data_IF_413489335902
#
_entry.id   IF_413489335902
#
_cell.length_a   1.000
_cell.length_b   1.000
_cell.length_c   1.000
_cell.angle_alpha   90.00
_cell.angle_beta   90.00
_cell.angle_gamma   90.00
#
_symmetry.space_group_name_H-M   'P 1'
#
loop_
_entity.id
_entity.type
_entity.pdbx_description
1 polymer ?
#
# COMPACT_ATOMS: atom_id res chain seq x y z
N UNK A 1 18.43 4.82 9.25
CA UNK A 1 18.45 3.47 8.99
C UNK A 1 17.57 3.37 9.09
N UNK A 2 16.11 2.71 8.07
CA UNK A 2 15.08 2.37 8.24
C UNK A 2 14.94 0.98 8.85
N UNK A 3 13.85 0.95 10.02
CA UNK A 3 13.74 -0.76 10.60
C UNK A 3 13.21 -1.77 9.73
N UNK A 4 13.76 -2.59 8.91
CA UNK A 4 13.50 -3.25 8.43
C UNK A 4 13.26 -5.00 8.55
N UNK A 5 11.77 -5.04 8.55
CA UNK A 5 11.54 -6.53 9.41
C UNK A 5 10.99 -7.63 8.96
N UNK A 6 10.96 -7.27 7.51
CA UNK A 6 10.62 -8.32 6.55
C UNK A 6 10.97 -7.98 5.07
N UNK A 7 11.75 -9.24 4.31
CA UNK A 7 12.26 -9.50 3.29
C UNK A 7 11.92 -10.45 2.26
N UNK A 8 10.71 -10.31 1.77
CA UNK A 8 10.03 -11.19 0.28
C UNK A 8 10.79 -11.16 -1.03
N UNK A 9 11.67 -12.25 -0.69
CA UNK A 9 12.93 -12.54 -1.37
C UNK A 9 12.72 -12.27 -3.02
N UNK A 10 11.44 -12.75 -3.92
CA UNK A 10 10.53 -12.74 -5.24
C UNK A 10 9.53 -13.22 -5.11
N UNK A 11 8.40 -11.66 -5.72
CA UNK A 11 6.99 -11.44 -5.78
C UNK A 11 6.78 -11.19 -7.25
N UNK A 12 5.71 -11.80 -7.68
CA UNK A 12 4.97 -11.41 -9.05
C UNK A 12 3.61 -10.34 -8.85
N UNK A 13 3.42 -10.54 -7.78
CA UNK A 13 2.66 -9.77 -7.24
C UNK A 13 2.46 -8.31 -6.44
N UNK A 14 3.33 -7.77 -5.74
CA UNK A 14 3.47 -6.37 -5.17
C UNK A 14 4.66 -5.24 -6.38
N UNK A 15 4.74 -5.96 -6.83
CA UNK A 15 5.13 -4.79 -8.72
C UNK A 15 4.23 -5.30 -9.77
N UNK A 16 3.27 -4.86 -10.21
CA UNK A 16 2.84 -5.45 -11.04
C UNK A 16 3.49 -5.60 -12.61
N UNK A 17 4.00 -6.34 -13.26
CA UNK A 17 4.51 -6.53 -14.76
C UNK A 17 6.11 -6.50 -14.40
N UNK A 18 6.45 -7.13 -13.06
CA UNK A 18 7.60 -7.11 -12.60
C UNK A 18 8.04 -8.65 -11.86
N UNK A 19 9.61 -9.26 -12.07
CA UNK A 19 9.43 -9.86 -10.58
C UNK A 19 10.39 -9.02 -9.66
N UNK A 20 9.94 -8.78 -8.08
CA UNK A 20 10.62 -7.82 -7.65
C UNK A 20 11.18 -8.48 -6.48
N UNK A 21 11.62 -7.82 -5.49
CA UNK A 21 11.34 -7.98 -3.95
C UNK A 21 10.46 -7.09 -3.26
N UNK A 22 10.19 -7.15 -1.99
CA UNK A 22 9.16 -6.32 -0.91
C UNK A 22 9.96 -6.36 0.08
N UNK A 23 10.08 -5.10 0.44
CA UNK A 23 10.80 -5.04 1.79
C UNK A 23 9.71 -4.23 2.70
N UNK A 24 9.48 -4.53 3.80
CA UNK A 24 9.17 -4.55 5.08
C UNK A 24 9.31 -3.99 6.27
N UNK A 25 8.97 -2.05 6.44
CA UNK A 25 9.39 -1.34 7.02
C UNK A 25 8.75 -1.53 8.50
N UNK A 26 8.76 -1.27 9.87
CA UNK A 26 8.04 -1.59 10.67
C UNK A 26 7.30 0.27 11.13
N UNK A 27 6.45 0.29 12.09
CA UNK A 27 5.76 1.22 12.61
C UNK A 27 4.74 1.62 11.61
N UNK A 28 3.46 1.98 11.86
CA UNK A 28 2.45 2.69 11.04
C UNK A 28 1.85 3.52 12.32
N UNK A 29 1.03 4.96 11.05
CA UNK A 29 0.32 5.97 12.39
C UNK A 29 -1.27 5.15 12.13
N UNK A 30 -1.45 3.79 11.60
CA UNK A 30 -2.78 3.70 11.73
C UNK A 30 -2.87 2.85 12.38
N UNK A 31 -4.46 1.90 13.09
CA UNK A 31 -4.59 0.87 13.52
C UNK A 31 -5.83 0.26 12.89
N UNK A 32 -5.85 -0.14 11.69
CA UNK A 32 -6.81 -0.77 10.95
C UNK A 32 -6.90 -2.00 11.98
N UNK A 33 -8.21 -1.86 11.93
CA UNK A 33 -8.42 -3.50 12.50
C UNK A 33 -8.32 -4.97 11.97
N UNK A 34 -8.82 -4.31 10.18
CA UNK A 34 -8.26 -5.51 9.34
C UNK A 34 -6.47 -5.67 9.17
N UNK A 35 -5.46 -5.33 9.59
CA UNK A 35 -4.34 -5.08 9.27
C UNK A 35 -3.86 -6.81 9.56
N UNK A 36 -2.89 -6.56 8.53
CA UNK A 36 -2.71 -7.96 8.95
C UNK A 36 -1.13 -8.33 8.93
N UNK A 37 0.06 -6.96 8.97
CA UNK A 37 0.86 -6.48 9.53
C UNK A 37 1.10 -6.60 11.09
N UNK A 38 0.25 -6.85 11.69
CA UNK A 38 -0.23 -6.07 13.34
C UNK A 38 0.64 -6.36 14.04
N UNK A 39 1.84 -7.06 13.82
CA UNK A 39 3.48 -6.81 14.89
C UNK A 39 4.12 -5.78 14.09
N UNK A 40 4.63 -6.09 13.33
CA UNK A 40 4.71 -4.69 12.58
C UNK A 40 4.54 -3.13 13.01
N UNK A 41 2.95 -3.15 13.23
CA UNK A 41 2.04 -1.89 13.46
C UNK A 41 2.27 -1.53 15.04
N UNK A 42 1.80 -2.86 16.08
CA UNK A 42 1.80 -2.62 17.36
C UNK A 42 3.24 -2.44 18.60
N UNK A 43 4.37 -3.55 17.88
CA UNK A 43 5.21 -3.72 18.39
C UNK A 43 6.44 -3.98 17.77
N UNK A 44 6.75 -3.09 16.85
CA UNK A 44 8.03 -3.52 15.53
C UNK A 44 9.17 -3.50 16.63
N UNK A 45 9.60 -2.69 17.70
CA UNK A 45 10.44 -2.92 18.52
C UNK A 45 10.91 -4.65 19.14
N UNK A 46 9.61 -5.37 18.91
CA UNK A 46 9.73 -7.02 19.48
C UNK A 46 10.01 -7.67 18.49
N UNK A 47 10.17 -7.11 16.97
CA UNK A 47 10.46 -8.12 15.82
C UNK A 47 11.95 -7.58 15.22
N UNK A 48 12.40 -9.07 14.87
CA UNK A 48 13.68 -9.13 14.27
C UNK A 48 13.94 -8.22 13.11
N UNK A 49 15.03 -7.25 13.26
CA UNK A 49 15.49 -6.40 12.15
C UNK A 49 16.48 -6.57 11.34
N UNK A 50 16.31 -7.16 10.13
CA UNK A 50 17.50 -7.28 9.05
C UNK A 50 18.02 -5.87 8.49
N UNK A 51 19.50 -6.01 9.08
CA UNK A 51 20.47 -5.05 8.59
C UNK A 51 20.35 -4.62 7.04
N UNK A 52 20.48 -3.19 7.05
CA UNK A 52 19.75 -2.60 5.74
C UNK A 52 21.21 -3.47 4.72
N UNK A 53 22.28 -3.82 5.21
CA UNK A 53 23.48 -4.25 4.53
C UNK A 53 23.21 -5.53 4.06
N UNK A 54 22.25 -6.39 4.48
CA UNK A 54 22.13 -7.86 4.42
C UNK A 54 21.39 -7.91 3.06
N UNK A 55 20.27 -6.66 3.09
CA UNK A 55 19.07 -6.66 2.34
C UNK A 55 19.95 -5.78 0.97
N UNK A 56 20.68 -5.59 0.95
CA UNK A 56 21.62 -4.26 -0.38
C UNK A 56 22.36 -5.45 -0.63
N UNK A 57 23.40 -6.58 -0.01
CA UNK A 57 24.02 -7.68 -0.74
C UNK A 57 22.62 -8.66 -1.37
N UNK A 58 21.95 -8.73 -0.36
CA UNK A 58 21.07 -9.61 -1.48
C UNK A 58 20.45 -8.93 -2.82
N UNK A 59 19.69 -7.67 -3.03
CA UNK A 59 19.92 -7.33 -3.95
C UNK A 59 21.02 -7.17 -4.86
N UNK A 60 21.75 -6.59 -4.46
CA UNK A 60 22.99 -6.81 -5.17
C UNK A 60 23.52 -8.03 -6.41
N UNK A 61 23.53 -9.38 -5.43
CA UNK A 61 23.35 -10.66 -5.93
C UNK A 61 22.09 -11.14 -6.92
N UNK A 62 21.09 -10.24 -7.27
CA UNK A 62 19.90 -10.19 -7.85
C UNK A 62 19.70 -9.78 -9.00
N UNK A 63 20.71 -8.67 -9.14
CA UNK A 63 20.88 -8.19 -10.60
C UNK A 63 20.49 -8.87 -11.84
N UNK A 64 19.39 -8.44 -12.73
CA UNK A 64 19.42 -9.35 -14.21
C UNK A 64 19.06 -10.28 -13.80
N UNK A 65 17.88 -10.49 -12.45
CA UNK A 65 16.87 -11.67 -11.93
C UNK A 65 15.64 -11.15 -11.68
N UNK A 66 16.33 -9.86 -10.39
CA UNK A 66 14.50 -9.28 -10.25
C UNK A 66 14.84 -7.74 -10.98
N UNK A 67 13.58 -7.13 -11.33
CA UNK A 67 12.99 -6.18 -12.41
C UNK A 67 12.76 -4.93 -11.17
N UNK A 68 12.63 -5.25 -9.84
CA UNK A 68 12.55 -3.81 -9.24
C UNK A 68 12.09 -4.49 -7.85
N UNK A 69 11.92 -3.13 -7.17
CA UNK A 69 11.63 -3.15 -5.62
C UNK A 69 10.47 -3.03 -4.75
N UNK A 70 9.83 -3.35 -4.57
CA UNK A 70 8.48 -2.64 -3.64
C UNK A 70 8.53 -2.61 -1.93
N UNK A 71 8.78 -1.50 -1.87
CA UNK A 71 8.54 -0.99 -0.22
C UNK A 71 7.47 -0.63 0.57
N UNK A 72 7.53 -1.45 1.40
CA UNK A 72 5.72 -1.85 1.69
C UNK A 72 5.73 -1.94 3.38
N UNK A 73 5.09 -2.57 4.39
CA UNK A 73 5.24 -3.35 5.67
C UNK A 73 4.04 -2.08 6.44
N UNK A 74 4.55 -1.35 7.55
CA UNK A 74 3.67 -0.41 8.24
C UNK A 74 2.78 0.65 7.20
N UNK A 75 3.61 1.90 7.59
CA UNK A 75 3.56 2.92 7.02
C UNK A 75 5.30 3.83 5.99
N UNK A 76 5.68 3.04 5.57
CA UNK A 76 7.34 3.05 4.88
C UNK A 76 7.15 5.23 4.97
N UNK A 77 6.52 5.93 4.55
CA UNK A 77 6.58 7.68 4.60
C UNK A 77 7.20 7.88 5.64
N UNK A 78 7.17 7.34 6.68
CA UNK A 78 7.01 7.55 8.07
C UNK A 78 8.73 7.13 8.99
N UNK A 79 9.41 6.97 7.95
CA UNK A 79 11.01 6.38 7.88
C UNK A 79 11.40 7.76 7.89
N UNK A 80 12.61 8.25 8.43
CA UNK A 80 13.06 9.33 8.50
C UNK A 80 14.26 9.36 7.39
N UNK A 81 14.61 8.17 7.48
CA UNK A 81 15.92 7.68 6.20
C UNK A 81 15.12 7.06 4.91
N UNK A 82 13.98 6.85 4.77
CA UNK A 82 13.36 6.68 3.57
C UNK A 82 13.86 6.81 2.10
N UNK A 83 14.21 8.20 2.06
CA UNK A 83 14.93 8.26 0.61
C UNK A 83 16.17 8.32 0.59
N UNK A 84 17.38 7.74 1.94
CA UNK A 84 18.79 7.23 1.34
C UNK A 84 18.85 6.17 1.16
N UNK A 85 18.17 5.02 1.88
CA UNK A 85 17.94 3.92 1.63
C UNK A 85 17.36 3.50 0.40
N UNK A 86 16.34 4.47 -0.72
CA UNK A 86 16.04 4.37 -1.65
C UNK A 86 16.76 4.67 -3.05
N UNK A 87 17.63 5.79 -2.12
CA UNK A 87 18.91 5.92 -3.15
C UNK A 87 19.90 4.75 -3.16
N UNK A 88 20.19 4.40 -2.05
CA UNK A 88 20.50 2.91 -2.31
C UNK A 88 20.34 1.70 -3.34
N UNK A 89 18.92 1.83 -3.21
CA UNK A 89 18.63 0.56 -4.31
C UNK A 89 18.72 1.24 -5.56
N UNK A 90 18.34 2.65 -5.89
CA UNK A 90 18.62 2.75 -7.30
C UNK A 90 19.99 2.82 -7.86
N UNK A 91 20.92 3.08 -7.01
CA UNK A 91 22.26 2.82 -7.16
C UNK A 91 22.67 1.35 -7.74
N UNK A 92 22.38 0.53 -6.76
CA UNK A 92 21.69 -1.28 -7.70
C UNK A 92 21.32 -1.34 -8.78
N UNK A 93 20.22 -0.26 -9.16
CA UNK A 93 19.89 0.09 -10.89
C UNK A 93 18.36 -0.42 -10.53
N UNK A 94 17.69 -0.51 -9.61
CA UNK A 94 16.48 -1.23 -9.16
C UNK A 94 15.44 0.17 -9.33
N UNK A 95 14.20 0.26 -10.22
CA UNK A 95 13.14 0.90 -10.04
C UNK A 95 12.35 0.52 -8.63
N UNK A 96 11.60 1.64 -8.10
CA UNK A 96 11.31 1.44 -6.76
C UNK A 96 9.81 1.37 -7.01
N UNK A 97 8.75 0.32 -6.38
CA UNK A 97 7.58 0.84 -5.97
C UNK A 97 7.31 1.35 -4.46
N UNK A 98 6.70 2.30 -4.33
CA UNK A 98 5.72 2.63 -2.60
C UNK A 98 4.64 2.27 -2.54
N UNK A 99 4.09 1.68 -1.47
CA UNK A 99 3.22 1.14 -0.99
C UNK A 99 2.79 2.52 0.26
N UNK A 100 2.07 2.99 0.01
CA UNK A 100 1.64 4.07 1.30
C UNK A 100 0.19 4.10 1.85
N UNK A 101 -0.12 4.51 2.80
CA UNK A 101 -1.28 4.95 3.27
C UNK A 101 -1.66 6.28 2.69
N UNK A 102 -1.05 6.65 2.39
CA UNK A 102 -1.37 8.35 1.73
C UNK A 102 -1.35 9.55 2.63
N UNK A 103 -1.03 9.52 3.71
CA UNK A 103 -0.66 9.94 4.93
C UNK A 103 0.35 11.15 4.68
N UNK A 104 1.24 11.00 4.07
CA UNK A 104 2.31 12.18 4.28
C UNK A 104 2.75 12.38 2.39
N UNK A 105 1.80 13.36 2.25
CA UNK A 105 1.94 13.83 0.40
C UNK A 105 3.16 14.55 0.30
N UNK A 106 3.47 15.36 1.98
CA UNK A 106 4.95 15.74 1.62
C UNK A 106 6.18 14.84 1.03
N UNK A 107 6.33 14.37 1.45
CA UNK A 107 7.13 12.45 1.32
C UNK A 107 7.06 12.00 -0.23
N UNK A 108 5.56 12.16 -0.29
CA UNK A 108 5.43 11.29 -1.67
C UNK A 108 6.15 11.75 -2.71
N UNK A 109 5.28 13.54 -2.99
CA UNK A 109 5.33 14.07 -3.63
C UNK A 109 7.22 14.36 -3.52
N UNK A 110 8.13 14.32 -3.16
CA UNK A 110 9.53 14.77 -2.84
C UNK A 110 9.96 13.59 -3.58
N UNK A 111 9.70 12.45 -2.88
CA UNK A 111 10.20 11.19 -3.86
C UNK A 111 9.70 10.99 -5.33
N UNK A 112 8.34 11.48 -5.59
CA UNK A 112 8.15 11.50 -7.17
C UNK A 112 8.99 12.53 -7.88
N UNK A 113 9.14 13.87 -7.62
CA UNK A 113 9.84 14.77 -8.07
C UNK A 113 11.20 14.69 -8.25
N UNK A 114 12.08 14.15 -7.36
CA UNK A 114 13.32 13.95 -7.97
C UNK A 114 13.62 12.02 -8.71
N UNK A 115 12.32 11.46 -8.69
CA UNK A 115 12.44 10.21 -9.06
C UNK A 115 12.88 8.93 -8.95
N UNK A 116 13.14 9.03 -7.60
CA UNK A 116 13.45 7.98 -6.90
C UNK A 116 12.06 6.82 -6.56
N UNK A 117 11.09 7.26 -6.92
CA UNK A 117 10.38 6.05 -7.11
C UNK A 117 9.31 6.30 -8.51
N UNK A 118 8.80 5.07 -9.44
CA UNK A 118 8.31 5.07 -10.35
C UNK A 118 6.96 4.38 -10.46
N UNK A 119 6.18 3.69 -9.20
CA UNK A 119 5.19 3.60 -9.08
C UNK A 119 4.88 3.83 -7.53
N UNK A 120 3.48 4.76 -7.44
CA UNK A 120 3.05 4.28 -5.95
C UNK A 120 1.95 3.54 -5.83
N UNK A 121 1.28 2.52 -4.54
CA UNK A 121 -0.04 2.09 -4.46
C UNK A 121 -0.02 2.68 -3.27
N UNK A 122 -1.43 2.92 -3.31
CA UNK A 122 -2.25 3.98 -2.17
C UNK A 122 -3.19 3.29 -1.88
N UNK A 123 -3.28 3.06 -0.58
CA UNK A 123 -4.18 2.03 0.04
C UNK A 123 -5.40 3.02 0.65
N UNK A 124 -6.52 2.99 -0.34
CA UNK A 124 -8.24 3.69 0.11
C UNK A 124 -8.31 2.90 1.10
N UNK A 125 -8.06 3.01 2.57
CA UNK A 125 -9.16 2.46 3.78
C UNK A 125 -10.67 2.37 3.34
N UNK A 126 -11.38 3.31 3.20
CA UNK A 126 -12.36 3.69 3.26
C UNK A 126 -12.86 4.76 2.45
N UNK A 127 -14.63 4.84 2.29
CA UNK A 127 -15.08 5.96 1.89
C UNK A 127 -14.83 7.15 2.93
N UNK A 128 -14.64 9.24 2.71
CA UNK A 128 -14.01 9.66 3.57
C UNK A 128 -14.66 9.92 4.75
N UNK A 129 -15.79 9.15 4.89
CA UNK A 129 -16.74 9.98 5.79
C UNK A 129 -16.63 8.43 7.17
N UNK A 130 -16.08 7.30 5.94
CA UNK A 130 -15.77 6.08 7.21
C UNK A 130 -14.73 5.94 7.59
N UNK A 131 -13.62 6.82 7.25
CA UNK A 131 -11.72 6.70 7.69
C UNK A 131 -11.60 6.56 9.08
N UNK A 132 -12.28 7.32 10.20
CA UNK A 132 -12.03 7.22 11.38
C UNK A 132 -12.48 5.74 11.70
N UNK A 133 -13.47 4.98 11.30
CA UNK A 133 -13.65 4.09 11.79
C UNK A 133 -12.90 2.51 11.70
N UNK A 134 -12.15 2.57 10.08
CA UNK A 134 -11.27 1.90 9.53
C UNK A 134 -10.23 2.12 9.90
N UNK A 135 -9.62 2.78 10.19
CA UNK A 135 -8.14 3.32 10.73
C UNK A 135 -7.94 3.15 12.02
N UNK A 136 -8.74 3.01 12.89
CA UNK A 136 -8.30 2.62 14.35
C UNK A 136 -7.78 4.31 14.65
N UNK A 137 -8.01 5.72 14.25
CA UNK A 137 -7.58 6.90 14.27
C UNK A 137 -9.33 7.65 14.69
N UNK A 138 -9.24 8.38 16.06
CA UNK A 138 -10.43 9.23 15.83
C UNK A 138 -11.02 10.19 15.02
N UNK A 139 -9.15 10.85 14.94
CA UNK A 139 -9.57 11.97 13.72
C UNK A 139 -8.20 11.56 13.09
N UNK A 140 -8.36 10.99 11.53
CA UNK A 140 -7.43 10.72 10.56
C UNK A 140 -7.14 11.65 9.75
N UNK A 141 -6.49 12.76 9.59
CA UNK A 141 -6.18 14.13 8.70
C UNK A 141 -6.52 13.10 7.26
N UNK A 142 -7.71 13.35 6.67
CA UNK A 142 -8.13 13.41 5.77
C UNK A 142 -7.97 14.43 4.53
N UNK A 143 -7.35 15.79 5.06
CA UNK A 143 -6.95 16.62 4.09
C UNK A 143 -5.27 15.92 3.12
N UNK A 144 -4.56 15.33 4.10
CA UNK A 144 -3.26 14.80 3.48
C UNK A 144 -3.46 14.07 2.70
N UNK A 145 -4.34 12.94 2.82
CA UNK A 145 -4.93 11.78 2.12
C UNK A 145 -5.34 12.72 0.80
N UNK A 146 -6.47 13.17 0.52
CA UNK A 146 -7.02 14.11 -0.08
C UNK A 146 -5.88 14.82 -0.90
N UNK A 147 -4.66 15.20 -0.36
CA UNK A 147 -3.83 16.39 -1.43
C UNK A 147 -2.80 15.02 -1.61
N UNK A 148 -2.92 14.04 -1.30
CA UNK A 148 -2.13 12.52 -1.83
C UNK A 148 -2.93 12.01 -3.40
N UNK A 149 -4.48 11.74 -3.35
CA UNK A 149 -5.32 11.68 -4.10
C UNK A 149 -4.93 12.80 -5.06
N UNK A 150 -5.48 13.63 -4.84
CA UNK A 150 -5.31 14.85 -5.93
C UNK A 150 -4.02 14.84 -6.54
N UNK A 151 -2.72 14.74 -5.95
CA UNK A 151 -1.23 14.61 -6.75
C UNK A 151 -1.46 13.54 -7.44
N UNK A 152 -2.09 12.30 -7.49
CA UNK A 152 -1.61 11.14 -8.03
C UNK A 152 -2.27 11.20 -9.36
N UNK A 153 -4.27 12.00 -9.24
CA UNK A 153 -4.11 11.95 -10.38
C UNK A 153 -4.61 13.27 -11.55
N UNK A 154 -3.49 14.13 -11.04
CA UNK A 154 -3.36 15.21 -11.67
C UNK A 154 -1.38 15.10 -12.04
N UNK A 155 -0.62 14.09 -11.71
CA UNK A 155 0.50 14.68 -11.64
C UNK A 155 0.68 12.95 -12.82
N UNK A 156 2.08 13.39 -13.10
CA UNK A 156 2.92 11.88 -14.15
C UNK A 156 3.34 10.68 -13.10
N UNK A 157 3.63 10.46 -11.82
CA UNK A 157 3.79 9.05 -11.13
C UNK A 157 2.92 8.15 -12.04
N UNK A 158 3.49 6.73 -11.88
CA UNK A 158 2.51 5.84 -11.95
C UNK A 158 2.13 5.40 -10.88
N UNK A 159 0.60 5.02 -11.03
CA UNK A 159 -0.05 4.62 -9.50
C UNK A 159 -1.03 3.83 -9.53
N UNK A 160 -1.44 3.00 -8.34
CA UNK A 160 -2.29 1.98 -8.18
C UNK A 160 -3.65 2.87 -6.93
N UNK A 161 -4.62 2.75 -6.59
CA UNK A 161 -5.44 2.94 -5.92
C UNK A 161 -6.01 1.38 -5.05
N UNK A 162 -5.74 1.02 -3.76
CA UNK A 162 -6.39 -0.38 -3.51
C UNK A 162 -7.07 -0.12 -2.33
N UNK A 163 -8.33 -0.80 -2.12
CA UNK A 163 -8.54 -1.34 -0.92
C UNK A 163 -8.82 -2.74 -0.45
N UNK A 164 -8.58 -3.25 0.56
CA UNK A 164 -8.52 -4.45 1.23
C UNK A 164 -10.48 -4.39 1.98
N UNK A 165 -11.33 -4.90 1.14
CA UNK A 165 -12.50 -5.10 1.41
C UNK A 165 -12.68 -6.03 2.10
N UNK A 166 -13.55 -5.58 3.55
CA UNK A 166 -13.75 -6.59 4.68
C UNK A 166 -15.28 -6.33 4.89
N UNK A 167 -16.18 -7.32 5.02
CA UNK A 167 -17.54 -7.50 5.14
C UNK A 167 -18.31 -6.79 5.69
N UNK A 168 -17.56 -7.06 6.98
CA UNK A 168 -18.39 -6.20 8.65
C UNK A 168 -18.04 -4.52 8.47
N UNK A 169 -16.62 -3.97 7.42
CA UNK A 169 -16.46 -2.76 7.67
C UNK A 169 -16.94 -1.77 6.22
N UNK A 170 -17.25 -2.59 4.96
CA UNK A 170 -17.75 -2.00 3.95
C UNK A 170 -18.53 -2.12 3.22
N UNK A 171 -19.97 -1.58 2.53
CA UNK A 171 -20.63 -1.74 1.87
C UNK A 171 -20.59 -1.05 0.67
N UNK A 172 -22.09 -1.37 -0.04
CA UNK A 172 -21.98 -0.66 -1.38
C UNK A 172 -21.73 0.86 -1.48
N UNK A 173 -22.27 1.32 -0.59
CA UNK A 173 -21.98 3.33 -0.18
C UNK A 173 -21.12 3.55 -0.47
N UNK A 174 -19.88 3.13 0.43
CA UNK A 174 -18.61 3.09 0.70
C UNK A 174 -18.00 3.13 -0.89
N UNK A 175 -17.98 2.11 -1.91
CA UNK A 175 -17.83 1.69 -3.34
C UNK A 175 -18.76 3.22 -3.69
N UNK A 176 -19.70 3.43 -4.04
CA UNK A 176 -20.06 4.51 -4.74
C UNK A 176 -19.35 5.86 -4.20
N UNK A 177 -18.96 6.05 -2.87
CA UNK A 177 -18.55 6.89 -2.38
C UNK A 177 -17.04 7.14 -2.84
N UNK A 178 -16.39 6.15 -2.72
CA UNK A 178 -14.86 5.79 -3.54
C UNK A 178 -15.35 5.95 -4.74
N UNK A 179 -15.89 5.65 -5.25
CA UNK A 179 -15.97 6.14 -7.06
C UNK A 179 -16.10 7.35 -7.25
N UNK A 180 -16.66 8.32 -6.69
CA UNK A 180 -16.57 9.62 -6.77
C UNK A 180 -15.99 10.31 -6.38
N UNK A 181 -15.16 9.75 -5.18
CA UNK A 181 -14.10 10.42 -5.05
C UNK A 181 -12.60 10.15 -5.68
N UNK A 182 -12.41 9.12 -6.35
CA UNK A 182 -11.50 9.02 -7.17
C UNK A 182 -11.65 8.57 -8.80
N UNK A 183 -12.57 9.82 -9.35
CA UNK A 183 -12.85 9.61 -10.61
C UNK A 183 -12.12 10.45 -11.23
N UNK A 184 -11.61 9.45 -12.56
CA UNK A 184 -10.34 9.59 -13.25
C UNK A 184 -8.96 9.13 -12.89
N UNK A 185 -9.38 8.45 -11.91
CA UNK A 185 -8.31 7.47 -11.80
C UNK A 185 -7.85 6.15 -12.80
N UNK A 186 -6.26 6.06 -12.93
CA UNK A 186 -5.87 4.88 -14.35
C UNK A 186 -6.49 4.05 -14.00
N UNK A 187 -6.36 3.37 -12.34
CA UNK A 187 -6.46 2.27 -12.12
C UNK A 187 -6.87 1.67 -10.76
N UNK A 188 -7.75 0.81 -9.92
CA UNK A 188 -8.65 0.54 -8.65
C UNK A 188 -8.07 -1.17 -8.47
N UNK A 189 -7.98 -1.39 -7.38
CA UNK A 189 -8.30 -2.94 -7.00
C UNK A 189 -8.72 -2.83 -5.79
N UNK A 190 -9.87 -3.76 -6.20
CA UNK A 190 -10.50 -4.73 -4.88
C UNK A 190 -9.54 -6.07 -4.54
N UNK A 191 -9.06 -5.75 -3.05
CA UNK A 191 -8.60 -6.55 -2.93
C UNK A 191 -9.31 -7.67 -1.53
N UNK A 192 -9.21 -9.07 -1.86
CA UNK A 192 -10.38 -9.62 -1.04
C UNK A 192 -9.12 -9.66 0.29
N UNK A 193 -10.18 -9.99 1.31
CA UNK A 193 -9.50 -9.45 2.76
C UNK A 193 -9.52 -11.17 3.07
N UNK A 194 -8.26 -11.61 3.87
CA UNK A 194 -8.08 -12.99 4.28
C UNK A 194 -7.87 -12.98 5.71
N UNK A 195 -8.24 -13.71 6.22
CA UNK A 195 -8.18 -13.89 8.00
C UNK A 195 -6.69 -14.20 7.98
N UNK A 196 -6.03 -14.36 9.40
CA UNK A 196 -5.15 -14.82 9.61
C UNK A 196 -4.73 -14.78 11.25
N UNK A 197 -3.79 -15.34 11.77
CA UNK A 197 -3.18 -15.21 13.14
C UNK A 197 -2.65 -13.67 12.92
N UNK A 198 -2.05 -13.15 12.15
CA UNK A 198 -1.64 -11.90 12.25
C UNK A 198 -2.74 -10.91 11.90
N UNK A 199 -3.44 -11.21 11.82
CA UNK A 199 -4.45 -9.99 11.52
C UNK A 199 -4.81 -9.31 13.38
N UNK A 200 -4.84 -7.67 13.11
CA UNK A 200 -4.88 -7.10 14.56
C UNK A 200 -6.38 -7.27 15.35
N UNK A 201 -7.31 -7.51 14.32
CA UNK A 201 -8.50 -7.47 15.44
C UNK A 201 -9.05 -8.92 14.42
N UNK A 202 -9.49 -9.74 15.15
CA UNK A 202 -9.99 -11.30 14.30
C UNK A 202 -11.61 -11.15 14.36
N UNK A 203 -11.73 -12.19 13.30
CA UNK A 203 -13.32 -12.26 13.34
C UNK A 203 -14.21 -11.26 11.96
N UNK A 204 -12.95 -10.96 11.61
CA UNK A 204 -14.04 -10.47 9.87
C UNK A 204 -13.96 -11.43 8.97
N UNK A 205 -14.81 -11.06 8.02
CA UNK A 205 -14.58 -11.56 6.76
C UNK A 205 -14.70 -11.62 5.37
N UNK A 206 -14.34 -12.27 4.56
CA UNK A 206 -14.74 -11.79 3.28
C UNK A 206 -15.72 -11.83 2.22
N UNK A 207 -15.74 -10.87 1.61
CA UNK A 207 -16.88 -10.63 0.48
C UNK A 207 -16.70 -11.84 -0.41
N UNK A 208 -17.74 -12.35 -1.04
CA UNK A 208 -17.93 -13.56 -2.30
C UNK A 208 -17.54 -13.40 -2.85
N UNK A 209 -16.82 -13.54 -4.29
CA UNK A 209 -16.44 -13.32 -5.71
C UNK A 209 -17.48 -12.60 -6.64
N UNK A 210 -19.08 -12.75 -6.32
CA UNK A 210 -20.70 -12.54 -6.91
C UNK A 210 -20.15 -10.95 -6.32
N UNK A 211 -20.07 -10.87 -4.59
CA UNK A 211 -20.44 -9.49 -4.01
C UNK A 211 -19.34 -8.51 -4.85
N UNK A 212 -18.01 -9.09 -4.65
CA UNK A 212 -16.63 -8.04 -5.20
C UNK A 212 -17.15 -8.17 -6.35
N UNK A 213 -17.76 -8.89 -7.50
CA UNK A 213 -18.10 -8.49 -8.96
C UNK A 213 -18.95 -7.18 -8.85
N UNK A 214 -20.13 -7.12 -8.45
CA UNK A 214 -20.85 -5.85 -7.60
C UNK A 214 -20.24 -4.92 -7.45
N UNK A 215 -19.50 -5.11 -6.50
CA UNK A 215 -18.57 -3.48 -6.65
C UNK A 215 -17.64 -3.17 -7.56
N UNK A 216 -16.92 -3.90 -8.02
CA UNK A 216 -16.64 -3.79 -9.24
C UNK A 216 -17.15 -3.18 -10.45
N UNK A 217 -18.33 -3.38 -10.65
CA UNK A 217 -18.93 -2.67 -11.48
C UNK A 217 -19.68 -1.42 -10.88
N UNK A 218 -19.80 -1.15 -10.15
CA UNK A 218 -20.17 0.23 -9.46
C UNK A 218 -18.91 0.90 -9.96
N UNK A 219 -17.75 0.31 -9.36
CA UNK A 219 -16.48 1.85 -9.47
C UNK A 219 -16.00 1.60 -11.10
N UNK A 220 -16.74 0.90 -12.15
CA UNK A 220 -16.39 1.37 -13.36
C UNK A 220 -17.07 1.88 -13.64
N UNK A 221 -18.25 2.69 -13.09
CA UNK A 221 -18.96 3.82 -13.78
C UNK A 221 -17.94 4.83 -13.94
N UNK A 222 -17.25 5.05 -12.87
CA UNK A 222 -15.92 6.48 -12.59
C UNK A 222 -14.38 6.00 -13.15
N UNK A 223 -14.38 4.91 -12.79
CA UNK A 223 -13.12 4.43 -13.16
C UNK A 223 -12.32 3.15 -14.16
N UNK A 224 -11.63 3.66 -15.00
CA UNK A 224 -11.79 2.94 -15.89
C UNK A 224 -11.43 1.73 -16.13
N UNK A 225 -10.65 1.18 -15.18
CA UNK A 225 -9.56 -0.04 -14.98
C UNK A 225 -10.18 -0.47 -13.56
N UNK A 226 -11.01 -1.43 -13.00
CA UNK A 226 -11.44 -1.86 -11.88
C UNK A 226 -10.87 -3.61 -11.37
N UNK A 227 -9.99 -4.46 -10.76
CA UNK A 227 -9.67 -5.37 -10.82
C UNK A 227 -9.85 -5.80 -9.45
N UNK A 228 -10.08 -7.15 -9.50
CA UNK A 228 -10.46 -8.15 -8.00
C UNK A 228 -8.73 -8.76 -7.52
N UNK A 229 -8.38 -8.39 -6.59
CA UNK A 229 -7.22 -9.21 -6.24
C UNK A 229 -7.15 -10.23 -4.94
N UNK A 230 -6.62 -11.12 -5.00
CA UNK A 230 -6.44 -12.21 -3.66
C UNK A 230 -7.98 -13.23 -3.50
N UNK A 231 -8.30 -13.22 -4.48
CA UNK A 231 -9.40 -14.60 -5.06
C UNK A 231 -8.85 -15.58 -5.46
N UNK A 232 -8.73 -16.71 -4.80
CA UNK A 232 -8.06 -18.09 -5.34
C UNK A 232 -9.05 -18.84 -6.14
#
# INVERSE_FOLDING_TARGET
MPAIHGLNKTTLLDYPGRVAATIFLGSCNFRCPFCQNSSLVLHPADEPVIPEEEVLSFLKKRRGILDGVCISGGEPTLASDLEDFICEIHALGYPVKLDTNGTRPDVLKHLAERGLIQKAAVDIKACPDNYPSLTGMMHPDLTAIQETVSFLLHGNLDYEFRTTVVKELHNENDFIQIGQWLKGAKAYYLQAYRDSDEVLQPGFSSYSLEELEHFRKILLTTIPLVEIRGID
#
